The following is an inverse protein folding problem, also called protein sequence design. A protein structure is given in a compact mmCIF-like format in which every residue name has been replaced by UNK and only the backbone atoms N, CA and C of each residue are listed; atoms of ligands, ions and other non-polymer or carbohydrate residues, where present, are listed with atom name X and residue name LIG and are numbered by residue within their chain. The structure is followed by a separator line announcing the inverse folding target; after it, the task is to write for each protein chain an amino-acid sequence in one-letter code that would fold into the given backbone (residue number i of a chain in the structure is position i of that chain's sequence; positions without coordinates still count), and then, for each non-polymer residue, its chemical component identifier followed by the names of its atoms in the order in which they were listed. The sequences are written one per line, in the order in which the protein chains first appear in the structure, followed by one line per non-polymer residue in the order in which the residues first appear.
data_IF_544546750247
#
_entry.id   IF_544546750247
#
_cell.length_a   1.000
_cell.length_b   1.000
_cell.length_c   1.000
_cell.angle_alpha   90.00
_cell.angle_beta   90.00
_cell.angle_gamma   90.00
#
_symmetry.space_group_name_H-M   'P 1'
#
loop_
_entity.id
_entity.type
_entity.pdbx_description
1 polymer ?
#
# COMPACT_ATOMS: atom_id res chain seq x y z
N UNK A 1 7.11 -21.18 -7.21
CA UNK A 1 5.96 -21.28 -6.73
C UNK A 1 6.07 -20.10 -5.94
N UNK A 2 5.62 -18.55 -5.89
CA UNK A 2 6.26 -17.44 -4.84
C UNK A 2 4.44 -16.85 -4.80
N UNK A 3 3.95 -16.96 -3.77
CA UNK A 3 2.59 -16.71 -3.24
C UNK A 3 2.76 -15.49 -2.76
N UNK A 4 2.94 -14.69 -3.79
CA UNK A 4 3.07 -12.92 -3.36
C UNK A 4 1.97 -12.57 -2.26
N UNK A 5 2.22 -11.96 -1.49
CA UNK A 5 1.77 -11.72 -0.24
C UNK A 5 0.28 -10.45 -0.90
N UNK A 6 -0.87 -11.54 -0.57
CA UNK A 6 -1.90 -10.46 -0.79
C UNK A 6 -1.80 -9.18 -0.32
N UNK A 7 -1.78 -8.36 0.94
CA UNK A 7 -0.82 -7.19 1.06
C UNK A 7 0.42 -6.70 1.22
N UNK A 8 0.59 -5.90 0.59
CA UNK A 8 1.86 -5.29 0.65
C UNK A 8 2.09 -4.03 1.92
N UNK A 9 3.82 -4.14 2.18
CA UNK A 9 3.57 -2.80 3.00
C UNK A 9 3.78 -1.38 1.91
N UNK A 10 3.27 -0.16 2.72
CA UNK A 10 3.70 0.71 1.94
C UNK A 10 5.12 1.45 1.21
N UNK A 11 6.11 1.00 1.66
CA UNK A 11 7.45 0.95 1.12
C UNK A 11 7.67 0.04 0.07
N UNK A 12 7.00 -1.02 -0.09
CA UNK A 12 7.16 -2.10 -1.50
C UNK A 12 5.97 -2.10 -2.34
N UNK A 13 5.04 -1.05 -2.01
CA UNK A 13 3.83 -0.64 -2.69
C UNK A 13 4.99 0.51 -3.84
N UNK A 14 5.03 1.41 -3.02
CA UNK A 14 6.49 3.19 -3.63
C UNK A 14 7.25 2.65 -4.52
N UNK A 15 7.53 1.05 -4.46
CA UNK A 15 8.52 0.63 -5.28
C UNK A 15 8.13 -0.45 -6.47
N UNK A 16 7.12 -0.42 -6.39
CA UNK A 16 6.33 -1.05 -8.05
C UNK A 16 5.58 -0.50 -8.23
N UNK A 17 4.93 0.69 -7.68
CA UNK A 17 4.69 1.70 -8.55
C UNK A 17 5.05 3.03 -8.87
N UNK A 18 6.26 3.07 -8.93
CA UNK A 18 7.23 4.19 -8.54
C UNK A 18 6.95 5.46 -8.51
N UNK A 19 6.26 5.64 -7.50
CA UNK A 19 5.81 6.83 -6.79
C UNK A 19 6.70 7.00 -5.51
N UNK A 20 6.33 8.43 -4.88
CA UNK A 20 6.88 8.85 -3.54
C UNK A 20 6.13 8.13 -2.18
N UNK A 21 6.70 7.85 -1.20
CA UNK A 21 6.00 7.76 0.00
C UNK A 21 4.53 8.75 -0.10
N UNK A 22 4.97 10.25 0.18
CA UNK A 22 3.63 11.54 0.34
C UNK A 22 2.79 11.00 -0.62
N UNK A 23 3.41 10.77 -2.37
CA UNK A 23 1.99 10.41 -3.18
C UNK A 23 1.43 9.08 -2.87
N UNK A 24 1.78 8.46 -2.34
CA UNK A 24 1.43 6.91 -2.17
C UNK A 24 -0.10 7.20 -0.53
N UNK A 25 0.98 8.15 0.28
CA UNK A 25 -0.27 8.64 1.29
C UNK A 25 -1.65 9.29 0.42
N UNK A 26 -1.30 10.31 -0.09
CA UNK A 26 -2.45 10.81 -0.80
C UNK A 26 -3.30 10.01 -2.04
N UNK A 27 -2.40 9.03 -2.33
CA UNK A 27 -4.02 8.22 -2.89
C UNK A 27 -4.56 7.08 -1.61
N UNK A 28 -4.07 7.21 -0.51
CA UNK A 28 -4.78 6.41 0.15
C UNK A 28 -5.53 6.84 0.88
N UNK A 29 -5.15 8.22 1.09
CA UNK A 29 -6.27 9.20 1.84
C UNK A 29 -7.10 9.63 0.99
N UNK A 30 -6.84 9.52 -0.30
CA UNK A 30 -7.94 10.51 -1.06
C UNK A 30 -8.65 8.87 -1.80
N UNK A 31 -8.68 7.89 -1.12
CA UNK A 31 -9.28 6.46 -1.23
C UNK A 31 -9.16 5.95 -2.81
N UNK A 32 -7.86 6.53 -3.40
CA UNK A 32 -7.83 5.54 -4.94
C UNK A 32 -7.25 4.38 -4.97
N UNK A 33 -6.72 4.28 -3.77
CA UNK A 33 -5.37 3.26 -3.65
C UNK A 33 -6.80 2.29 -2.03
N UNK A 34 -6.78 1.58 -2.28
CA UNK A 34 -7.10 0.47 -1.29
C UNK A 34 -6.63 0.61 -0.36
N UNK A 35 -6.43 1.22 1.00
CA UNK A 35 -5.14 0.25 2.35
C UNK A 35 -5.96 0.35 3.10
N UNK A 36 -5.24 -0.67 4.16
CA UNK A 36 -6.14 -1.10 5.70
C UNK A 36 -5.49 -0.61 6.61
N UNK A 37 -5.56 0.27 7.33
CA UNK A 37 -4.63 0.37 8.79
C UNK A 37 -4.51 -1.20 9.37
N UNK A 38 -3.73 -1.63 9.19
CA UNK A 38 -2.93 -2.94 10.74
C UNK A 38 -2.21 -2.82 11.66
N UNK A 39 -3.22 -2.34 12.74
CA UNK A 39 -2.62 -2.34 14.12
C UNK A 39 -2.31 -0.60 14.33
N UNK A 40 -2.15 -0.45 16.07
CA UNK A 40 -1.58 0.46 16.27
C UNK A 40 -0.69 1.69 15.92
N UNK A 41 -0.92 3.03 15.75
CA UNK A 41 -0.45 4.06 15.02
C UNK A 41 0.54 3.76 13.70
N UNK A 42 -0.18 4.41 12.16
CA UNK A 42 0.51 4.12 10.85
C UNK A 42 0.82 3.39 10.13
N UNK A 43 0.50 1.99 10.49
CA UNK A 43 0.59 0.95 9.53
C UNK A 43 -0.36 0.51 8.56
N UNK A 44 -0.31 0.84 7.21
CA UNK A 44 -0.92 0.81 6.37
C UNK A 44 -0.23 0.09 5.04
N UNK A 45 -1.58 -1.18 4.98
CA UNK A 45 -0.97 -1.97 3.83
C UNK A 45 -2.10 -2.10 2.62
N UNK A 46 -1.69 -2.07 1.20
CA UNK A 46 -1.96 -1.49 0.66
C UNK A 46 -2.75 -3.52 -0.29
N UNK A 47 -3.33 -3.65 -0.62
CA UNK A 47 -4.46 -4.84 -1.38
C UNK A 47 -3.58 -4.73 -2.43
N UNK A 48 -2.70 -6.00 -2.88
CA UNK A 48 -2.03 -5.93 -4.50
C UNK A 48 -3.06 -6.47 -5.69
N UNK A 49 -3.95 -6.82 -5.48
CA UNK A 49 -5.05 -7.17 -6.39
C UNK A 49 -5.72 -5.66 -6.87
N UNK A 50 -5.45 -4.70 -6.44
CA UNK A 50 -6.07 -3.42 -6.53
C UNK A 50 -5.00 -2.15 -6.99
N UNK A 51 -3.66 -2.84 -6.88
CA UNK A 51 -2.70 -1.77 -7.73
C UNK A 51 -3.14 -1.95 -9.28
#
# INVERSE_FOLDING_TARGET
MADQPRFMTLPDVVAELAVSQSQMYALVKSGDLPAIQTGGRGQWRVERVKL
#
